data_IF_226262258591
#
_entry.id   IF_226262258591
#
_cell.length_a   1.000
_cell.length_b   1.000
_cell.length_c   1.000
_cell.angle_alpha   90.00
_cell.angle_beta   90.00
_cell.angle_gamma   90.00
#
_symmetry.space_group_name_H-M   'P 1'
#
loop_
_entity.id
_entity.type
_entity.pdbx_description
1 polymer ?
#
# COMPACT_ATOMS: atom_id res chain seq x y z
N UNK A 1 -8.71 12.94 14.25
CA UNK A 1 -8.70 12.98 12.61
C UNK A 1 -7.11 13.17 12.04
N UNK A 2 -6.15 14.03 12.99
CA UNK A 2 -5.02 14.39 13.01
C UNK A 2 -3.87 13.12 12.97
N UNK A 3 -3.85 12.08 13.67
CA UNK A 3 -3.20 10.74 14.03
C UNK A 3 -3.78 9.75 12.86
N UNK A 4 -5.03 9.95 11.97
CA UNK A 4 -5.10 9.18 10.64
C UNK A 4 -4.48 10.48 9.63
N UNK A 5 -4.12 11.47 9.65
CA UNK A 5 -3.15 11.84 8.55
C UNK A 5 -2.04 11.59 9.02
N UNK A 6 -1.30 11.81 10.08
CA UNK A 6 -0.19 11.47 10.01
C UNK A 6 0.35 10.12 9.48
N UNK A 7 -0.78 9.15 9.98
CA UNK A 7 -0.77 7.66 9.54
C UNK A 7 -1.04 7.59 7.93
N UNK A 8 -1.86 8.44 7.44
CA UNK A 8 -1.98 8.37 5.65
C UNK A 8 -0.89 8.92 5.56
N UNK A 9 0.06 9.63 5.82
CA UNK A 9 1.28 10.20 5.22
C UNK A 9 2.60 9.51 5.78
N UNK A 10 2.46 8.60 6.53
CA UNK A 10 3.48 7.70 6.76
C UNK A 10 3.32 6.44 5.34
N UNK A 11 1.83 5.68 5.09
CA UNK A 11 1.59 5.03 4.16
C UNK A 11 1.85 5.36 3.08
N UNK A 12 1.56 7.29 2.81
CA UNK A 12 2.14 7.26 1.10
C UNK A 12 3.57 7.54 0.99
N UNK A 13 3.98 8.04 1.93
CA UNK A 13 5.70 7.72 1.91
C UNK A 13 6.50 7.05 1.87
N UNK A 14 6.24 5.39 2.44
CA UNK A 14 6.16 4.45 2.10
C UNK A 14 6.12 3.46 0.63
N UNK A 15 4.67 3.97 0.16
CA UNK A 15 4.59 3.26 -0.98
C UNK A 15 4.66 3.94 -2.23
N UNK A 16 5.41 5.76 -2.03
CA UNK A 16 5.83 6.39 -3.00
C UNK A 16 7.38 6.31 -3.15
N UNK A 17 7.90 5.29 -2.27
CA UNK A 17 9.30 4.76 -2.16
C UNK A 17 9.60 3.90 -3.49
N UNK A 18 10.49 3.52 -4.73
CA UNK A 18 10.83 3.36 -5.47
C UNK A 18 11.24 2.05 -5.58
N UNK A 19 11.92 2.00 -4.45
CA UNK A 19 11.81 -0.02 -3.50
C UNK A 19 10.90 -0.75 -3.26
N UNK A 20 11.41 -2.28 -2.76
CA UNK A 20 10.68 -3.12 -2.01
C UNK A 20 10.09 -2.19 -0.90
N UNK A 21 8.11 -2.57 -0.75
CA UNK A 21 7.22 -2.31 0.16
C UNK A 21 7.57 -3.14 1.41
N UNK A 22 8.42 -2.97 2.84
CA UNK A 22 8.26 -3.36 3.98
C UNK A 22 6.81 -4.45 4.14
N UNK A 23 6.46 -5.23 3.98
CA UNK A 23 5.23 -5.98 4.04
C UNK A 23 5.25 -6.01 5.22
N UNK A 24 5.29 -5.67 6.19
CA UNK A 24 5.04 -6.09 8.01
C UNK A 24 4.79 -4.79 8.47
N UNK A 25 6.37 -4.10 7.75
CA UNK A 25 5.46 -2.37 8.29
C UNK A 25 4.18 -1.83 7.57
N UNK A 26 4.26 -2.47 6.17
CA UNK A 26 2.79 -1.95 5.34
C UNK A 26 1.41 -2.49 6.64
N UNK A 27 1.57 -3.67 6.57
CA UNK A 27 0.28 -4.30 7.56
C UNK A 27 0.40 -3.97 8.37
N UNK A 28 1.51 -3.39 9.62
CA UNK A 28 1.26 -2.95 10.87
C UNK A 28 0.52 -1.44 10.54
N UNK A 29 1.20 -0.51 9.65
CA UNK A 29 0.35 0.52 9.73
C UNK A 29 -1.24 0.47 8.91
N UNK A 30 -1.57 -0.11 8.30
CA UNK A 30 -2.69 -0.76 7.42
C UNK A 30 -3.70 -0.68 9.29
N UNK A 31 -3.20 -1.84 10.09
CA UNK A 31 -3.95 -2.09 11.22
C UNK A 31 -4.03 -0.68 12.38
N UNK A 32 -2.72 -0.09 12.26
CA UNK A 32 -3.33 0.68 13.02
C UNK A 32 -4.12 2.05 12.50
N UNK A 33 -4.42 2.25 11.12
CA UNK A 33 -4.96 2.53 10.34
C UNK A 33 -6.69 2.04 10.82
N UNK A 34 -6.57 0.83 10.42
CA UNK A 34 -8.48 0.22 10.32
C UNK A 34 -8.81 0.69 12.13
N UNK A 35 -7.93 0.71 13.15
CA UNK A 35 -8.25 0.71 14.62
C UNK A 35 -8.72 2.58 15.16
N UNK A 36 -7.83 3.44 14.04
CA UNK A 36 -8.36 4.90 14.61
C UNK A 36 -9.69 5.33 13.72
N UNK A 37 -9.59 3.97 12.29
CA UNK A 37 -10.99 4.82 12.16
C UNK A 37 -12.62 4.07 12.72
N UNK A 38 -11.91 2.86 13.27
CA UNK A 38 -13.53 2.38 14.24
C UNK A 38 -13.57 3.44 15.20
N UNK A 39 -12.49 3.89 15.82
CA UNK A 39 -12.12 4.96 16.96
C UNK A 39 -13.20 6.19 16.76
N UNK A 40 -13.04 6.69 15.13
CA UNK A 40 -13.94 8.20 14.73
C UNK A 40 -15.17 7.43 14.56
N UNK A 41 -15.42 6.19 13.85
CA UNK A 41 -16.63 6.35 13.52
C UNK A 41 -17.48 5.83 14.25
N UNK A 42 -17.45 5.30 16.03
CA UNK A 42 -17.42 5.15 17.15
C UNK A 42 -18.93 6.84 17.60
N UNK A 43 -17.95 7.50 17.38
CA UNK A 43 -18.13 9.11 17.61
C UNK A 43 -18.72 9.98 16.30
N UNK A 44 -18.98 9.94 15.45
CA UNK A 44 -19.43 10.17 14.36
C UNK A 44 -19.87 11.99 14.61
N UNK A 45 -20.47 12.35 15.32
CA UNK A 45 -21.11 13.35 15.54
C UNK A 45 -19.89 14.44 16.18
N UNK A 46 -18.26 13.57 15.81
CA UNK A 46 -16.85 14.86 16.48
C UNK A 46 -16.50 14.59 14.83
N UNK A 47 -17.05 14.67 14.03
CA UNK A 47 -16.30 14.38 13.14
C UNK A 47 -16.94 15.89 11.71
N UNK A 48 -16.23 16.63 11.70
CA UNK A 48 -16.41 17.43 10.70
C UNK A 48 -16.36 17.15 8.98
N UNK A 49 -17.31 17.35 8.66
CA UNK A 49 -17.76 16.83 7.24
C UNK A 49 -16.54 16.34 6.47
N UNK A 50 -15.76 17.84 6.44
CA UNK A 50 -14.83 18.48 5.29
C UNK A 50 -13.70 17.58 5.70
N UNK A 51 -12.93 17.08 6.86
CA UNK A 51 -12.10 16.63 7.37
C UNK A 51 -12.56 15.23 6.57
N UNK A 52 -13.63 14.48 7.15
CA UNK A 52 -14.07 13.12 7.05
C UNK A 52 -14.22 12.74 5.61
N UNK A 53 -14.49 13.93 4.21
CA UNK A 53 -14.36 13.59 2.86
C UNK A 53 -12.93 13.25 2.73
N UNK A 54 -12.18 14.25 2.95
CA UNK A 54 -10.49 14.56 2.93
C UNK A 54 -10.15 13.42 3.22
N UNK A 55 -10.66 12.26 4.25
CA UNK A 55 -10.03 11.18 4.92
C UNK A 55 -10.57 9.99 3.65
N UNK A 56 -11.75 10.21 3.18
CA UNK A 56 -12.07 9.02 2.60
C UNK A 56 -11.69 9.42 0.93
N UNK A 57 -11.44 10.50 0.42
CA UNK A 57 -10.41 10.51 -1.17
C UNK A 57 -9.01 10.32 -0.61
N UNK A 58 -8.12 10.25 0.79
CA UNK A 58 -7.09 9.92 0.90
C UNK A 58 -6.80 8.32 0.94
N UNK A 59 -8.24 7.80 1.20
CA UNK A 59 -8.40 6.06 1.38
C UNK A 59 -8.15 5.34 0.04
N UNK A 60 -8.86 6.38 -0.81
CA UNK A 60 -8.96 5.77 -2.06
C UNK A 60 -8.03 5.90 -3.50
N UNK A 61 -7.34 7.10 -2.92
CA UNK A 61 -5.57 7.11 -3.56
C UNK A 61 -4.36 6.32 -2.95
N UNK A 62 -4.72 5.74 -1.02
CA UNK A 62 -4.32 4.30 -0.81
C UNK A 62 -4.14 3.08 -1.75
N UNK A 63 -5.75 2.86 -1.81
CA UNK A 63 -5.74 1.71 -2.06
C UNK A 63 -5.18 1.91 -3.99
N UNK A 64 -5.31 2.94 -4.74
CA UNK A 64 -4.91 2.81 -5.84
C UNK A 64 -3.30 2.37 -6.36
N UNK A 65 -2.77 3.46 -4.78
CA UNK A 65 -0.89 3.22 -5.34
C UNK A 65 -0.99 1.48 -4.53
N UNK A 66 -1.37 1.23 -3.46
CA UNK A 66 -1.17 -0.24 -2.72
C UNK A 66 -1.62 -1.44 -4.24
N UNK A 67 -2.63 -1.07 -4.96
CA UNK A 67 -2.58 -2.27 -6.35
C UNK A 67 -1.84 -1.47 -7.24
N UNK A 68 -1.21 -0.57 -7.59
CA UNK A 68 -0.28 -0.37 -8.72
C UNK A 68 1.09 -0.90 -7.97
N UNK A 69 1.76 -0.89 -6.78
CA UNK A 69 2.65 -1.50 -6.40
C UNK A 69 2.64 -3.07 -6.48
N UNK A 70 1.39 -3.72 -5.75
CA UNK A 70 1.51 -5.07 -5.99
C UNK A 70 1.31 -6.04 -7.82
N UNK A 71 0.78 -4.47 -8.57
CA UNK A 71 1.20 -5.05 -10.24
C UNK A 71 2.30 -5.06 -10.75
N UNK A 72 3.12 -3.60 -10.00
CA UNK A 72 4.28 -4.00 -10.01
C UNK A 72 5.61 -5.12 -9.82
N UNK A 73 5.30 -5.74 -8.50
CA UNK A 73 5.94 -6.63 -7.75
C UNK A 73 5.40 -8.06 -8.52
N UNK A 74 4.04 -8.24 -9.36
CA UNK A 74 3.72 -9.27 -9.59
C UNK A 74 4.85 -9.47 -11.44
N UNK A 75 4.53 -7.84 -12.20
CA UNK A 75 5.30 -8.17 -13.47
C UNK A 75 6.72 -8.36 -13.09
N UNK A 76 7.41 -7.73 -12.00
CA UNK A 76 8.96 -7.94 -11.91
C UNK A 76 9.01 -9.96 -11.65
N UNK A 77 8.09 -10.42 -10.28
CA UNK A 77 8.44 -11.69 -10.60
C UNK A 77 8.43 -12.94 -12.02
N UNK A 78 7.13 -12.23 -12.72
CA UNK A 78 7.11 -12.86 -14.29
C UNK A 78 8.44 -12.91 -15.39
N UNK A 79 8.73 -11.75 -14.99
CA UNK A 79 10.14 -10.99 -15.53
C UNK A 79 11.22 -12.02 -15.62
N UNK A 80 11.37 -12.25 -13.85
CA UNK A 80 12.31 -13.02 -13.92
C UNK A 80 12.49 -14.80 -13.65
N UNK A 81 11.08 -15.11 -13.58
CA UNK A 81 10.86 -16.38 -14.21
C UNK A 81 11.11 -16.95 -15.57
N UNK A 82 10.62 -15.70 -15.99
CA UNK A 82 11.10 -16.05 -17.78
C UNK A 82 12.63 -16.09 -17.97
N UNK A 83 13.31 -14.93 -17.27
CA UNK A 83 14.52 -15.08 -17.07
C UNK A 83 15.52 -16.64 -17.22
N UNK A 84 14.84 -17.13 -16.11
CA UNK A 84 15.13 -18.45 -15.22
C UNK A 84 15.08 -19.17 -16.45
N UNK A 85 13.58 -19.52 -16.36
CA UNK A 85 13.58 -20.62 -18.03
C UNK A 85 14.10 -20.59 -19.18
N UNK A 86 14.49 -18.93 -20.11
CA UNK A 86 15.54 -18.96 -20.68
C UNK A 86 16.82 -19.33 -20.28
N UNK A 87 17.33 -19.35 -19.30
CA UNK A 87 18.56 -19.37 -19.03
C UNK A 87 18.81 -21.28 -18.66
N UNK A 88 17.60 -21.99 -18.46
CA UNK A 88 17.27 -23.48 -18.08
C UNK A 88 17.87 -23.78 -19.71
N UNK A 89 16.70 -23.19 -20.88
CA UNK A 89 17.03 -23.34 -21.96
C UNK A 89 18.43 -23.68 -22.51
N UNK A 90 19.06 -22.48 -22.42
CA UNK A 90 20.45 -21.96 -22.62
C UNK A 90 21.56 -23.22 -22.37
N UNK A 91 21.44 -23.93 -21.34
CA UNK A 91 22.11 -24.38 -20.44
C UNK A 91 21.90 -25.59 -20.99
N UNK A 92 20.69 -26.05 -21.68
CA UNK A 92 20.71 -27.47 -22.59
C UNK A 92 21.28 -27.87 -23.56
N UNK A 93 21.96 -26.42 -24.27
CA UNK A 93 22.62 -26.22 -25.12
C UNK A 93 24.13 -26.42 -25.16
N UNK A 94 24.10 -26.02 -24.32
CA UNK A 94 26.05 -25.94 -23.47
C UNK A 94 26.41 -27.52 -23.14
#
# INVERSE_FOLDING_TARGET
MQRLQQLDGQLEAMLSTDGDVDPQLLQQLLQQREQILHELMAKPEQLEKSAWQAAVERTSCLLEQISQRRDQSAGQLQRLQHGQRSMQVYNKFR
#
